data_IF_505574414266
#
_entry.id   IF_505574414266
#
_cell.length_a   1.000
_cell.length_b   1.000
_cell.length_c   1.000
_cell.angle_alpha   90.00
_cell.angle_beta   90.00
_cell.angle_gamma   90.00
#
_symmetry.space_group_name_H-M   'P 1'
#
loop_
_entity.id
_entity.type
_entity.pdbx_description
1 polymer ?
#
# COMPACT_ATOMS: atom_id res chain seq x y z
N UNK A 1 17.11 -11.49 4.87
CA UNK A 1 16.37 -11.11 4.24
C UNK A 1 16.58 -9.89 3.88
N UNK A 2 16.54 -9.47 2.56
CA UNK A 2 16.70 -8.15 1.99
C UNK A 2 15.53 -7.61 1.79
N UNK A 3 15.82 -6.15 1.67
CA UNK A 3 14.40 -5.43 1.32
C UNK A 3 14.68 -3.98 0.54
N UNK A 4 14.24 -3.81 -0.42
CA UNK A 4 13.97 -2.13 -0.44
C UNK A 4 12.51 -1.59 -0.69
N UNK A 5 12.58 -0.63 -0.41
CA UNK A 5 11.35 0.39 0.24
C UNK A 5 11.35 1.54 -0.79
N UNK A 6 10.02 1.80 -0.99
CA UNK A 6 9.74 2.75 -1.85
C UNK A 6 8.39 3.75 -0.83
N UNK A 7 8.82 5.11 -1.52
CA UNK A 7 7.75 5.89 -0.85
C UNK A 7 6.77 6.57 -2.02
N UNK A 8 5.53 6.82 -1.52
CA UNK A 8 4.76 7.94 -2.24
C UNK A 8 3.64 8.13 -0.97
N UNK A 9 2.99 9.23 -1.44
CA UNK A 9 2.34 9.60 -0.61
C UNK A 9 0.58 10.27 -1.63
N UNK A 10 -0.59 10.01 -0.35
CA UNK A 10 -1.87 10.39 -1.15
C UNK A 10 -2.58 10.87 -0.02
N UNK A 11 -3.79 11.93 -0.72
CA UNK A 11 -4.90 12.60 -0.16
C UNK A 11 -5.98 12.20 -0.17
N UNK A 12 -6.61 11.61 0.48
CA UNK A 12 -8.45 11.21 0.61
C UNK A 12 -8.90 11.91 1.78
N UNK A 13 -10.48 11.64 1.35
CA UNK A 13 -11.34 11.76 2.15
C UNK A 13 -12.33 11.00 2.38
N UNK A 14 -12.82 10.45 3.55
CA UNK A 14 -13.60 9.61 4.10
C UNK A 14 -14.13 9.70 5.24
N UNK A 15 -15.17 9.11 5.68
CA UNK A 15 -15.93 8.91 6.85
C UNK A 15 -15.94 7.52 7.80
N UNK A 16 -16.06 7.39 8.71
CA UNK A 16 -16.61 6.33 9.27
C UNK A 16 -17.63 5.58 10.09
N UNK A 17 -17.78 4.52 10.00
CA UNK A 17 -19.34 4.37 10.79
C UNK A 17 -18.75 3.35 12.04
N UNK A 18 -19.32 3.87 13.21
CA UNK A 18 -19.02 3.02 14.37
C UNK A 18 -18.55 4.18 15.22
N UNK A 19 -19.56 4.35 16.96
CA UNK A 19 -19.38 5.13 17.55
C UNK A 19 -17.71 5.12 18.17
N UNK A 20 -17.27 3.75 17.85
CA UNK A 20 -15.47 4.03 18.07
C UNK A 20 -14.75 5.09 17.80
N UNK A 21 -15.29 5.66 16.68
CA UNK A 21 -14.09 6.50 15.93
C UNK A 21 -14.40 8.11 15.96
N UNK A 22 -15.32 8.61 17.09
CA UNK A 22 -16.12 9.58 17.55
C UNK A 22 -15.92 10.34 16.63
N UNK A 23 -15.26 11.49 16.44
CA UNK A 23 -15.40 12.25 15.47
C UNK A 23 -15.22 12.19 13.64
N UNK A 24 -14.69 11.08 13.70
CA UNK A 24 -13.81 10.90 12.60
C UNK A 24 -14.79 9.83 11.91
N UNK A 25 -16.91 9.80 12.44
CA UNK A 25 -17.80 9.45 11.66
C UNK A 25 -18.11 10.31 10.69
N UNK A 26 -17.32 11.35 10.70
CA UNK A 26 -17.84 12.54 10.00
C UNK A 26 -16.95 12.78 8.88
N UNK A 27 -17.49 13.13 7.56
CA UNK A 27 -16.63 12.81 6.34
C UNK A 27 -15.39 14.20 7.04
N UNK A 28 -13.73 13.36 6.84
CA UNK A 28 -12.96 14.09 6.66
C UNK A 28 -11.84 14.04 6.02
N UNK A 29 -10.27 15.04 5.69
CA UNK A 29 -9.63 14.44 4.70
C UNK A 29 -8.30 13.81 5.92
N UNK A 30 -7.30 13.31 5.02
CA UNK A 30 -6.35 12.45 5.19
C UNK A 30 -5.65 12.47 4.21
N UNK A 31 -3.92 12.83 5.00
CA UNK A 31 -2.79 12.73 4.31
C UNK A 31 -2.22 11.52 4.61
N UNK A 32 -1.58 10.37 3.83
CA UNK A 32 -1.16 9.31 4.03
C UNK A 32 0.35 9.25 3.30
N UNK A 33 1.25 8.83 4.24
CA UNK A 33 2.80 8.25 3.58
C UNK A 33 2.34 7.04 3.51
N UNK A 34 3.05 6.57 2.11
CA UNK A 34 2.71 5.25 1.92
C UNK A 34 4.01 4.60 1.68
N UNK A 35 4.73 4.02 2.15
CA UNK A 35 5.66 3.25 2.26
C UNK A 35 5.54 1.38 1.51
N UNK A 36 6.08 1.21 0.76
CA UNK A 36 6.36 -0.20 0.02
C UNK A 36 7.38 -1.29 -0.09
N UNK A 37 7.70 -2.19 1.16
CA UNK A 37 8.36 -2.59 0.97
C UNK A 37 8.60 -3.90 0.85
N UNK A 38 9.45 -4.48 -0.45
CA UNK A 38 9.55 -5.61 -1.41
C UNK A 38 10.88 -6.52 -0.76
N UNK A 39 10.38 -8.03 -0.30
CA UNK A 39 11.44 -8.23 0.35
C UNK A 39 11.22 -9.47 -0.20
N UNK A 40 12.94 -10.10 -0.11
CA UNK A 40 13.68 -11.61 -0.43
C UNK A 40 14.96 -12.12 -0.04
N UNK A 41 14.94 -13.06 0.12
CA UNK A 41 15.86 -14.12 1.07
C UNK A 41 17.53 -14.10 0.10
N UNK A 42 16.97 -13.32 -1.28
CA UNK A 42 18.60 -13.38 -2.02
C UNK A 42 18.42 -11.95 -3.06
N UNK A 43 19.94 -11.66 -3.21
CA UNK A 43 19.81 -10.51 -4.29
C UNK A 43 19.31 -11.41 -5.64
N UNK A 44 19.20 -10.46 -6.67
CA UNK A 44 19.28 -11.34 -8.11
C UNK A 44 20.51 -10.90 -8.75
N UNK A 45 21.17 -11.34 -10.21
CA UNK A 45 22.24 -11.87 -10.66
C UNK A 45 22.92 -9.95 -10.46
N UNK A 46 21.98 -8.65 -10.70
CA UNK A 46 22.01 -7.74 -10.83
C UNK A 46 22.61 -7.01 -8.85
N UNK A 47 22.71 -7.76 -8.36
CA UNK A 47 22.74 -7.17 -6.63
C UNK A 47 21.72 -6.34 -5.96
N UNK A 48 20.55 -6.28 -6.81
CA UNK A 48 19.11 -6.17 -6.06
C UNK A 48 18.04 -7.05 -5.96
N UNK A 49 17.26 -6.30 -5.03
CA UNK A 49 15.83 -6.72 -4.79
C UNK A 49 14.94 -6.97 -5.99
N UNK A 50 14.49 -5.52 -6.11
CA UNK A 50 13.87 -5.29 -7.49
C UNK A 50 14.20 -4.11 -8.38
N UNK A 51 13.84 -3.62 -9.29
CA UNK A 51 13.91 -2.76 -10.15
C UNK A 51 13.37 -1.42 -9.28
N UNK A 52 14.14 -0.52 -8.57
CA UNK A 52 13.64 0.75 -7.79
C UNK A 52 12.45 1.78 -9.13
N UNK A 53 13.26 1.57 -10.32
CA UNK A 53 11.87 2.48 -10.75
C UNK A 53 10.50 1.90 -11.40
N UNK A 54 10.51 0.79 -11.06
CA UNK A 54 9.36 -0.16 -11.49
C UNK A 54 8.78 -0.16 -10.62
N UNK A 55 9.25 -0.21 -9.18
CA UNK A 55 8.60 -0.15 -8.07
C UNK A 55 8.11 0.92 -7.76
N UNK A 56 8.47 2.00 -7.84
CA UNK A 56 8.08 3.09 -7.45
C UNK A 56 6.87 3.55 -8.43
N UNK A 57 6.68 2.99 -9.56
CA UNK A 57 5.95 3.42 -11.35
C UNK A 57 4.53 2.49 -10.37
N UNK A 58 4.97 1.41 -10.00
CA UNK A 58 3.33 0.36 -9.69
C UNK A 58 3.00 1.15 -8.70
N UNK A 59 4.11 1.60 -7.54
CA UNK A 59 3.17 1.93 -6.33
C UNK A 59 2.32 3.63 -6.91
N UNK A 60 3.26 4.00 -7.42
CA UNK A 60 2.19 5.59 -8.03
C UNK A 60 1.30 5.20 -8.93
N UNK A 61 1.02 3.88 -9.60
CA UNK A 61 -0.13 3.62 -10.34
C UNK A 61 -1.27 2.90 -9.62
N UNK A 62 -1.30 2.19 -8.43
CA UNK A 62 -2.22 1.85 -7.54
C UNK A 62 -2.61 2.29 -7.08
N UNK A 63 -1.55 3.70 -6.38
CA UNK A 63 -2.38 5.32 -5.70
C UNK A 63 -3.11 6.04 -6.44
N UNK A 64 -2.57 6.14 -7.63
CA UNK A 64 -3.59 7.21 -8.40
C UNK A 64 -5.25 7.41 -8.60
N UNK A 65 -5.35 5.46 -8.29
CA UNK A 65 -6.57 5.20 -7.96
C UNK A 65 -7.45 5.91 -6.87
N UNK A 66 -6.58 6.45 -5.80
CA UNK A 66 -7.52 6.43 -4.68
C UNK A 66 -6.93 7.73 -4.49
N UNK A 67 -5.89 8.85 -4.81
CA UNK A 67 -5.42 9.96 -4.82
C UNK A 67 -6.31 11.16 -5.06
N UNK A 68 -6.47 11.81 -4.28
CA UNK A 68 -7.86 13.00 -4.13
C UNK A 68 -9.23 12.45 -4.50
N UNK A 69 -9.58 11.16 -3.87
CA UNK A 69 -11.10 11.14 -4.14
C UNK A 69 -11.31 10.70 -2.42
N UNK A 70 -12.91 10.96 -2.75
CA UNK A 70 -13.86 10.34 -1.53
C UNK A 70 -13.88 9.23 -1.19
N UNK A 71 -13.27 8.45 -0.94
CA UNK A 71 -13.20 7.04 -0.72
C UNK A 71 -14.96 6.42 -0.37
N UNK A 72 -15.16 6.95 0.38
CA UNK A 72 -16.61 6.62 0.96
C UNK A 72 -17.56 6.94 -0.55
N UNK A 73 -17.20 7.13 -1.89
CA UNK A 73 -18.23 7.05 -3.46
C UNK A 73 -16.98 6.25 -4.26
N UNK A 74 -16.08 5.41 -3.61
CA UNK A 74 -15.52 4.24 -4.39
C UNK A 74 -16.37 3.16 -4.47
N UNK A 75 -16.70 2.91 -4.98
CA UNK A 75 -17.89 1.56 -5.26
C UNK A 75 -17.61 0.35 -5.02
N UNK A 76 -16.54 -0.27 -4.91
CA UNK A 76 -15.40 -1.39 -4.59
C UNK A 76 -15.13 -1.17 -2.73
N UNK A 77 -15.33 -0.08 -1.82
CA UNK A 77 -15.25 0.62 -0.75
C UNK A 77 -16.42 0.51 -0.10
N UNK A 78 -17.78 0.02 -0.97
CA UNK A 78 -18.79 0.52 -0.51
C UNK A 78 -19.27 -0.78 0.77
N UNK A 79 -19.88 0.04 2.05
CA UNK A 79 -20.28 -0.97 3.15
C UNK A 79 -18.74 -1.22 4.06
N UNK A 80 -17.42 -0.94 3.82
CA UNK A 80 -16.13 -0.72 3.95
C UNK A 80 -16.08 0.37 5.40
N UNK A 81 -15.37 0.38 6.66
CA UNK A 81 -14.35 1.45 6.42
C UNK A 81 -12.67 1.48 6.40
N UNK A 82 -13.12 2.45 5.50
CA UNK A 82 -11.34 2.68 4.80
C UNK A 82 -10.48 3.37 6.00
N UNK A 83 -10.45 2.08 6.88
CA UNK A 83 -9.65 2.27 7.55
C UNK A 83 -8.10 2.39 7.29
N UNK A 84 -7.35 2.86 7.82
CA UNK A 84 -5.43 2.56 7.53
C UNK A 84 -5.14 1.62 7.03
N UNK A 85 -5.59 0.50 7.95
CA UNK A 85 -5.41 -0.62 8.30
C UNK A 85 -5.65 -1.45 7.23
N UNK A 86 -7.24 -0.89 6.83
CA UNK A 86 -7.86 -1.56 5.97
C UNK A 86 -7.21 -0.77 3.98
N UNK A 87 -6.70 -0.09 3.97
CA UNK A 87 -6.18 0.66 2.90
C UNK A 87 -4.39 -0.15 2.80
N UNK A 88 -4.14 -0.21 3.80
CA UNK A 88 -2.32 -1.11 3.81
C UNK A 88 -2.74 -2.42 3.20
N UNK A 89 -4.23 -3.20 3.29
CA UNK A 89 -4.29 -4.58 2.62
C UNK A 89 -4.86 -4.24 1.12
N UNK A 90 -5.20 -3.53 1.44
CA UNK A 90 -5.85 -3.22 -0.37
C UNK A 90 -4.38 -2.87 -1.26
N UNK A 91 -3.49 -1.69 -0.69
CA UNK A 91 -2.34 -1.53 -1.58
C UNK A 91 -1.56 -2.36 -1.65
N UNK A 92 -1.70 -3.59 -0.71
CA UNK A 92 -0.93 -4.88 -0.68
C UNK A 92 -1.19 -5.72 -1.61
N UNK A 93 -2.34 -5.84 -1.60
CA UNK A 93 -3.09 -6.91 -2.75
C UNK A 93 -2.89 -6.24 -4.11
N UNK A 94 -2.79 -4.57 -4.58
CA UNK A 94 -2.95 -4.43 -5.82
C UNK A 94 -1.16 -5.12 -6.12
N UNK A 95 -0.29 -4.31 -5.28
CA UNK A 95 1.61 -4.66 -5.73
C UNK A 95 1.86 -5.88 -5.27
N UNK A 96 1.32 -6.77 -4.93
CA UNK A 96 1.41 -8.04 -4.97
C UNK A 96 0.77 -8.84 -6.31
N UNK A 97 -0.21 -8.18 -7.16
CA UNK A 97 -0.62 -8.89 -7.93
C UNK A 97 0.66 -9.07 -9.24
N UNK A 98 1.04 -7.08 -8.94
CA UNK A 98 2.09 -6.59 -10.21
C UNK A 98 3.26 -7.84 -9.88
N UNK A 99 3.30 -7.88 -8.27
CA UNK A 99 4.65 -8.96 -7.80
C UNK A 99 4.62 -10.27 -8.87
N UNK A 100 3.81 -10.65 -8.56
CA UNK A 100 3.65 -11.81 -9.19
C UNK A 100 3.34 -12.01 -10.64
N UNK A 101 3.50 -10.78 -11.26
CA UNK A 101 3.76 -10.97 -12.57
C UNK A 101 4.57 -10.75 -13.32
N UNK A 102 5.24 -10.47 -12.53
CA UNK A 102 7.38 -10.11 -13.09
C UNK A 102 7.30 -8.63 -13.72
N UNK A 103 6.11 -7.68 -13.21
CA UNK A 103 6.15 -6.15 -13.88
C UNK A 103 7.79 -5.62 -12.66
N UNK A 104 7.86 -6.09 -12.04
CA UNK A 104 9.40 -5.43 -11.06
C UNK A 104 10.15 -5.50 -11.50
N UNK A 105 10.37 -6.27 -12.54
CA UNK A 105 11.72 -6.17 -13.14
C UNK A 105 12.23 -7.98 -12.82
N UNK A 106 11.78 -8.69 -11.65
CA UNK A 106 12.26 -9.84 -11.38
C UNK A 106 11.20 -11.24 -11.23
N UNK A 107 11.47 -12.36 -11.43
CA UNK A 107 10.91 -13.43 -11.76
C UNK A 107 9.86 -13.29 -10.08
N UNK A 108 8.42 -12.97 -9.97
CA UNK A 108 7.64 -12.92 -9.01
C UNK A 108 8.15 -14.18 -7.59
N UNK A 109 8.32 -15.50 -8.16
CA UNK A 109 8.52 -16.50 -7.42
C UNK A 109 9.43 -16.25 -6.80
N UNK A 110 10.82 -15.52 -7.27
CA UNK A 110 12.14 -15.47 -6.40
C UNK A 110 11.80 -14.37 -5.49
N UNK A 111 10.44 -13.44 -5.01
CA UNK A 111 10.25 -12.43 -4.04
C UNK A 111 9.94 -13.10 -3.19
N UNK A 112 9.83 -12.99 -1.45
CA UNK A 112 9.07 -13.56 -0.64
C UNK A 112 7.40 -12.77 -0.03
N UNK A 113 7.97 -11.58 0.05
CA UNK A 113 7.09 -10.52 0.86
C UNK A 113 6.84 -9.48 0.50
N UNK A 114 5.75 -8.54 0.85
CA UNK A 114 5.54 -7.42 0.25
C UNK A 114 4.99 -6.94 1.94
N UNK A 115 5.25 -5.53 2.23
CA UNK A 115 5.18 -4.88 3.73
C UNK A 115 4.56 -3.69 3.01
N UNK A 116 3.33 -2.91 3.54
CA UNK A 116 2.50 -1.63 2.46
C UNK A 116 2.73 -1.35 4.04
N UNK A 117 3.22 -0.09 4.54
CA UNK A 117 3.12 1.02 5.63
C UNK A 117 2.25 1.94 5.03
N UNK A 118 1.18 2.42 6.21
CA UNK A 118 0.56 3.73 6.05
C UNK A 118 0.94 4.57 6.99
N UNK A 119 1.52 5.79 7.11
CA UNK A 119 1.69 6.77 8.40
C UNK A 119 0.72 7.48 8.07
N UNK A 120 -0.37 7.99 8.94
CA UNK A 120 -1.67 8.87 9.13
C UNK A 120 -0.98 10.01 9.81
N UNK A 121 -0.11 9.78 10.50
CA UNK A 121 1.08 11.17 11.27
C UNK A 121 2.28 10.49 11.45
N UNK A 122 2.99 11.19 12.05
CA UNK A 122 4.23 11.12 12.52
C UNK A 122 4.24 10.56 13.95
N UNK A 123 3.04 10.11 14.22
CA UNK A 123 3.08 9.01 15.38
C UNK A 123 2.32 8.20 15.29
N UNK A 124 1.54 7.78 14.41
CA UNK A 124 0.75 6.78 14.18
C UNK A 124 0.95 6.26 12.96
N UNK A 125 0.93 4.78 12.12
CA UNK A 125 0.75 4.23 11.45
C UNK A 125 0.44 2.60 11.16
N UNK A 126 -0.05 2.55 10.63
CA UNK A 126 -0.27 0.93 10.01
C UNK A 126 0.70 -0.16 9.00
N UNK A 127 0.55 -1.62 9.29
CA UNK A 127 1.11 -2.11 8.05
C UNK A 127 0.30 -3.13 7.96
N UNK A 128 0.94 -3.85 6.64
CA UNK A 128 0.06 -4.88 6.34
C UNK A 128 1.11 -5.95 5.95
N UNK A 129 1.55 -7.23 6.17
CA UNK A 129 3.01 -7.63 5.59
C UNK A 129 2.26 -9.54 5.07
N UNK A 130 2.72 -9.75 4.02
CA UNK A 130 2.25 -11.08 3.89
C UNK A 130 3.12 -11.59 2.37
N UNK A 131 3.46 -13.40 2.90
CA UNK A 131 4.38 -14.04 1.74
C UNK A 131 3.51 -13.67 0.60
N UNK A 132 4.00 -13.69 -0.60
CA UNK A 132 3.68 -13.81 -2.11
C UNK A 132 3.36 -14.92 -2.53
N UNK A 133 3.45 -15.83 -1.70
CA UNK A 133 2.91 -17.58 -2.42
C UNK A 133 2.60 -17.95 -0.88
#
# INVERSE_FOLDING_TARGET
MFAVEVRDHIMIAHSFRGAVFGPAQALHGATFVVDAAFIAETLDANGIVIDIGRAHDALKAVLAALNYRNLDEVPQFKGSNTTTEFLTKHIYDALAGDARAGELGRNGRELKAIRVTLSESHVARAWYEADLW
#
